data_IF_596252245247
#
_entry.id   IF_596252245247
#
_cell.length_a   1.000
_cell.length_b   1.000
_cell.length_c   1.000
_cell.angle_alpha   90.00
_cell.angle_beta   90.00
_cell.angle_gamma   90.00
#
_symmetry.space_group_name_H-M   'P 1'
#
loop_
_entity.id
_entity.type
_entity.pdbx_description
1 polymer ?
#
# COMPACT_ATOMS: atom_id res chain seq x y z
N UNK A 1 -5.66 -8.89 -35.57
CA UNK A 1 -4.48 -8.38 -36.44
C UNK A 1 -3.63 -7.74 -35.99
N UNK A 2 -3.61 -7.14 -35.05
CA UNK A 2 -2.86 -6.45 -33.98
C UNK A 2 -2.07 -7.15 -32.90
N UNK A 3 -2.56 -8.36 -32.54
CA UNK A 3 -2.12 -9.50 -31.72
C UNK A 3 -0.91 -10.33 -32.97
N UNK A 4 -1.02 -9.90 -33.72
CA UNK A 4 0.22 -10.93 -34.65
C UNK A 4 0.90 -9.45 -35.42
N UNK A 5 1.58 -8.50 -34.55
CA UNK A 5 2.36 -7.05 -35.44
C UNK A 5 2.16 -6.83 -36.65
N UNK A 6 1.19 -6.76 -36.89
CA UNK A 6 0.35 -6.46 -38.44
C UNK A 6 -0.43 -5.38 -38.57
N UNK A 7 -0.97 -4.69 -37.02
CA UNK A 7 -1.27 -3.23 -36.77
C UNK A 7 -1.10 -2.94 -35.78
N UNK A 8 -0.87 -2.36 -34.60
CA UNK A 8 -0.78 -1.41 -33.62
C UNK A 8 -2.60 -1.35 -33.56
N UNK A 9 -3.40 -1.42 -32.13
CA UNK A 9 -4.28 -0.55 -32.00
C UNK A 9 -4.39 0.89 -31.97
N UNK A 10 -6.01 1.19 -31.93
CA UNK A 10 -5.75 3.12 -32.00
C UNK A 10 -6.10 3.25 -30.60
N UNK A 11 -5.83 4.73 -30.74
CA UNK A 11 -5.66 4.62 -29.18
C UNK A 11 -7.14 4.47 -28.70
N UNK A 12 -8.38 4.23 -28.55
CA UNK A 12 -9.27 4.24 -27.80
C UNK A 12 -8.95 2.57 -27.72
N UNK A 13 -8.99 1.49 -28.81
CA UNK A 13 -8.82 0.55 -27.87
C UNK A 13 -7.11 0.09 -27.35
N UNK A 14 -6.50 1.09 -27.35
CA UNK A 14 -5.07 0.84 -26.59
C UNK A 14 -5.72 1.39 -25.10
N UNK A 15 -6.75 2.58 -24.86
CA UNK A 15 -7.34 3.20 -23.92
C UNK A 15 -8.29 1.68 -22.99
N UNK A 16 -8.80 0.73 -23.75
CA UNK A 16 -9.74 -0.37 -23.49
C UNK A 16 -8.65 -1.15 -22.82
N UNK A 17 -7.60 -1.63 -23.88
CA UNK A 17 -6.94 -2.57 -22.89
C UNK A 17 -6.42 -2.23 -21.77
N UNK A 18 -6.09 -1.01 -21.35
CA UNK A 18 -5.16 -0.37 -20.18
C UNK A 18 -6.31 -0.41 -19.28
N UNK A 19 -7.17 -0.23 -19.54
CA UNK A 19 -8.25 -0.65 -18.05
C UNK A 19 -8.47 -2.38 -17.78
N UNK A 20 -8.49 -3.11 -19.06
CA UNK A 20 -8.52 -4.47 -18.81
C UNK A 20 -7.23 -4.80 -18.42
N UNK A 21 -6.15 -4.84 -18.75
CA UNK A 21 -5.34 -5.47 -18.07
C UNK A 21 -4.54 -4.30 -16.77
N UNK A 22 -5.12 -3.21 -16.65
CA UNK A 22 -5.15 -2.50 -15.50
C UNK A 22 -3.70 -1.50 -15.19
N UNK A 23 -2.98 -1.52 -16.48
CA UNK A 23 -1.59 -1.25 -16.89
C UNK A 23 -2.11 0.34 -17.74
N UNK A 24 -0.78 1.42 -17.48
CA UNK A 24 -0.68 2.50 -18.32
C UNK A 24 -0.45 1.96 -20.41
N UNK A 25 -0.80 3.05 -20.73
CA UNK A 25 -0.26 3.20 -21.76
C UNK A 25 1.21 3.43 -22.04
N UNK A 26 1.89 3.64 -21.40
CA UNK A 26 3.17 3.92 -20.99
C UNK A 26 3.58 1.98 -20.87
N UNK A 27 3.15 1.72 -20.01
CA UNK A 27 3.61 -0.14 -19.59
C UNK A 27 3.12 -0.88 -21.32
N UNK A 28 2.23 -0.65 -21.67
CA UNK A 28 1.19 -0.76 -22.81
C UNK A 28 1.83 -1.08 -24.15
N UNK A 29 3.04 -0.63 -24.49
CA UNK A 29 3.51 0.31 -25.12
C UNK A 29 5.09 -0.17 -25.34
N UNK A 30 5.68 -0.18 -24.39
CA UNK A 30 7.02 -0.83 -23.83
C UNK A 30 7.20 -1.99 -24.25
N UNK A 31 8.87 -2.31 -25.06
CA UNK A 31 9.03 -3.57 -24.59
C UNK A 31 8.64 -4.52 -23.76
N UNK A 32 9.52 -3.34 -22.42
CA UNK A 32 9.40 -3.19 -21.21
C UNK A 32 8.28 -4.48 -20.27
N UNK A 33 6.79 -4.69 -21.17
CA UNK A 33 6.04 -5.40 -20.87
C UNK A 33 6.21 -7.16 -20.47
N UNK A 34 7.80 -7.21 -21.21
CA UNK A 34 7.94 -8.38 -20.94
C UNK A 34 8.48 -8.83 -19.47
N UNK A 35 8.65 -7.63 -18.57
CA UNK A 35 8.92 -7.50 -17.83
C UNK A 35 7.59 -7.07 -16.39
N UNK A 36 6.85 -7.27 -16.97
CA UNK A 36 5.44 -7.29 -16.25
C UNK A 36 6.34 -8.08 -14.86
N UNK A 37 6.42 -7.09 -13.80
CA UNK A 37 7.31 -8.00 -13.20
C UNK A 37 6.74 -8.72 -12.19
N UNK A 38 7.07 -10.33 -11.88
CA UNK A 38 6.45 -11.39 -11.64
C UNK A 38 6.50 -10.89 -10.39
N UNK A 39 6.96 -9.59 -9.79
CA UNK A 39 6.50 -9.50 -7.91
C UNK A 39 5.14 -8.93 -8.03
N UNK A 40 4.23 -8.13 -9.02
CA UNK A 40 2.75 -7.73 -8.65
C UNK A 40 2.06 -8.52 -9.25
N UNK A 41 1.15 -8.77 -8.56
CA UNK A 41 -0.02 -9.43 -9.33
C UNK A 41 -1.44 -8.99 -8.04
N UNK A 42 -2.28 -9.02 -8.58
CA UNK A 42 -4.06 -8.93 -8.46
C UNK A 42 -4.17 -7.68 -8.23
N UNK A 43 -3.98 -6.76 -9.16
CA UNK A 43 -4.35 -5.34 -8.89
C UNK A 43 -5.95 -5.26 -9.11
N UNK A 44 -6.42 -4.32 -8.04
CA UNK A 44 -8.03 -4.91 -7.78
C UNK A 44 -8.78 -3.93 -7.09
N UNK A 45 -9.61 -3.61 -7.05
CA UNK A 45 -10.42 -2.59 -5.87
C UNK A 45 -11.29 -3.62 -5.47
N UNK A 46 -11.17 -3.08 -3.71
CA UNK A 46 -11.90 -3.97 -2.92
C UNK A 46 -12.51 -3.12 -1.32
N UNK A 47 -13.36 -3.63 -1.12
CA UNK A 47 -13.67 -2.97 0.21
C UNK A 47 -13.12 -3.30 1.54
N UNK A 48 -12.15 -2.62 2.08
CA UNK A 48 -11.51 -3.20 2.98
C UNK A 48 -12.71 -3.34 4.30
N UNK A 49 -13.33 -4.39 5.04
CA UNK A 49 -14.18 -4.53 5.90
C UNK A 49 -13.24 -3.52 7.03
N UNK A 50 -14.57 -2.39 8.29
CA UNK A 50 -14.53 -2.29 9.42
C UNK A 50 -13.31 -3.24 10.10
N UNK A 51 -12.59 -2.30 10.91
CA UNK A 51 -11.56 -2.92 11.83
C UNK A 51 -11.14 -1.87 13.05
N UNK A 52 -11.03 -3.14 14.00
CA UNK A 52 -10.12 -2.17 15.07
C UNK A 52 -8.70 -1.86 14.84
N UNK A 53 -7.85 -1.00 15.48
CA UNK A 53 -6.10 -1.12 15.57
C UNK A 53 -6.02 -0.20 16.77
N UNK A 54 -4.71 -0.71 17.39
CA UNK A 54 -3.93 0.18 18.40
C UNK A 54 -2.54 0.85 17.17
N UNK A 55 -2.26 1.92 17.09
CA UNK A 55 -1.67 2.65 16.43
C UNK A 55 -0.33 3.32 17.30
N UNK A 56 0.93 3.26 16.80
CA UNK A 56 1.92 3.98 17.18
C UNK A 56 2.84 4.43 16.24
N UNK A 57 3.13 5.60 16.42
CA UNK A 57 3.91 6.43 14.97
C UNK A 57 4.81 7.48 15.69
N UNK A 58 6.19 6.84 14.82
CA UNK A 58 7.14 7.73 15.32
C UNK A 58 7.98 8.56 13.94
N UNK A 59 8.83 9.92 14.20
CA UNK A 59 10.04 9.94 13.62
C UNK A 59 11.03 9.98 14.40
N UNK A 60 11.63 8.54 13.08
CA UNK A 60 13.38 9.05 13.30
C UNK A 60 14.15 8.62 11.95
N UNK A 61 15.13 8.23 12.24
CA UNK A 61 16.01 7.73 11.10
C UNK A 61 15.76 6.09 9.89
N UNK A 62 15.03 5.74 10.75
CA UNK A 62 14.85 4.57 10.68
C UNK A 62 13.12 3.74 11.23
N UNK A 63 12.30 4.64 11.06
CA UNK A 63 10.81 4.69 11.20
C UNK A 63 9.97 3.65 11.68
N UNK A 64 10.80 3.02 10.50
CA UNK A 64 9.75 1.87 10.04
C UNK A 64 10.02 0.27 10.94
N UNK A 65 10.90 0.29 10.74
CA UNK A 65 11.50 -0.71 12.25
C UNK A 65 11.53 -0.12 13.47
N UNK A 66 11.72 0.86 13.99
CA UNK A 66 10.98 1.64 15.47
C UNK A 66 9.47 1.38 15.68
N UNK A 67 8.77 1.76 14.66
CA UNK A 67 7.32 1.44 14.70
C UNK A 67 6.82 0.03 14.65
N UNK A 68 7.45 -0.74 14.28
CA UNK A 68 6.98 -1.85 13.95
C UNK A 68 7.52 -3.02 15.13
N UNK A 69 8.59 -2.55 15.63
CA UNK A 69 8.99 -3.32 16.75
C UNK A 69 8.20 -3.06 18.09
N UNK A 70 8.24 -1.64 17.59
CA UNK A 70 6.90 -1.35 19.23
C UNK A 70 6.01 -1.98 19.33
N UNK A 71 5.24 -2.17 17.98
CA UNK A 71 3.50 -3.09 17.98
C UNK A 71 3.86 -3.93 18.38
N UNK A 72 5.17 -4.98 17.60
CA UNK A 72 4.98 -5.88 17.95
C UNK A 72 5.30 -6.48 20.07
N UNK A 73 6.32 -5.70 20.17
CA UNK A 73 6.52 -5.35 22.16
C UNK A 73 4.92 -5.37 22.85
N UNK A 74 4.21 -4.04 22.06
CA UNK A 74 2.85 -4.00 22.37
C UNK A 74 2.02 -5.29 22.55
N UNK A 75 1.89 -5.96 21.60
CA UNK A 75 0.73 -7.22 20.99
C UNK A 75 1.64 -8.01 22.08
N UNK A 76 2.57 -8.56 21.99
CA UNK A 76 3.40 -9.23 23.41
C UNK A 76 2.96 -8.86 24.78
N UNK A 77 3.59 -7.99 25.25
CA UNK A 77 3.00 -7.53 26.37
C UNK A 77 1.28 -7.52 26.86
N UNK A 78 0.38 -7.73 25.61
CA UNK A 78 -1.10 -8.19 25.56
C UNK A 78 -1.21 -10.08 25.32
N UNK A 79 -0.25 -10.46 25.61
CA UNK A 79 -0.16 -11.95 24.74
C UNK A 79 -0.38 -12.34 23.75
N UNK A 80 -0.04 -11.61 22.55
CA UNK A 80 0.03 -11.92 21.21
C UNK A 80 1.52 -11.73 20.77
N UNK A 81 1.94 -12.80 20.04
CA UNK A 81 2.91 -13.22 20.15
C UNK A 81 3.08 -13.05 18.20
N UNK A 82 1.93 -13.47 17.61
CA UNK A 82 1.59 -12.94 15.65
C UNK A 82 0.68 -11.96 15.70
N UNK A 83 1.12 -10.68 15.93
CA UNK A 83 -0.24 -9.60 15.78
C UNK A 83 0.04 -9.72 13.87
N UNK A 84 -1.85 -9.08 13.15
CA UNK A 84 -1.57 -8.63 12.34
C UNK A 84 -1.13 -7.31 12.07
N UNK A 85 -0.18 -6.69 11.79
CA UNK A 85 0.70 -5.28 11.59
C UNK A 85 0.18 -4.74 10.19
N UNK A 86 0.11 -3.51 9.84
CA UNK A 86 -0.03 -2.73 9.22
C UNK A 86 0.91 -1.55 9.32
N UNK A 87 1.57 -0.87 8.01
CA UNK A 87 2.05 0.48 8.07
C UNK A 87 1.74 1.03 7.18
N UNK A 88 2.10 2.48 7.24
CA UNK A 88 2.39 3.54 6.36
C UNK A 88 3.22 4.92 6.45
N UNK A 89 3.73 5.38 5.48
CA UNK A 89 4.48 6.89 5.83
C UNK A 89 3.40 7.93 6.11
N UNK A 90 4.09 8.51 6.72
CA UNK A 90 2.86 10.15 6.84
C UNK A 90 4.30 10.96 6.70
N UNK A 91 3.69 12.63 5.90
CA UNK A 91 4.52 13.28 5.02
C UNK A 91 4.68 14.41 6.20
N UNK A 92 4.18 14.82 7.64
CA UNK A 92 4.27 15.69 8.21
C UNK A 92 5.55 15.54 9.36
N UNK A 93 6.41 16.30 8.30
CA UNK A 93 7.60 16.82 8.70
C UNK A 93 8.20 18.01 7.92
N UNK A 94 8.67 19.18 9.18
CA UNK A 94 9.76 20.16 8.50
C UNK A 94 10.67 19.71 7.71
N UNK A 95 11.21 20.59 6.19
CA UNK A 95 11.85 19.94 5.51
C UNK A 95 13.64 20.30 6.20
N UNK A 96 13.66 20.69 7.75
CA UNK A 96 14.94 20.31 8.08
C UNK A 96 15.07 18.95 9.11
N UNK A 97 14.06 18.69 9.31
CA UNK A 97 13.81 17.25 9.73
C UNK A 97 14.39 16.04 8.69
N UNK A 98 13.64 16.70 7.49
CA UNK A 98 13.66 15.60 6.09
C UNK A 98 15.15 15.52 5.38
N UNK A 99 15.67 17.07 5.55
CA UNK A 99 16.72 16.88 4.44
C UNK A 99 18.18 17.93 5.54
N UNK A 100 18.34 18.16 6.57
CA UNK A 100 19.37 17.67 7.19
C UNK A 100 19.11 16.82 8.39
N UNK A 101 18.23 16.30 9.30
CA UNK A 101 18.52 15.12 10.09
C UNK A 101 18.01 13.38 9.58
N UNK A 102 17.62 13.81 8.28
CA UNK A 102 17.33 12.73 7.23
C UNK A 102 16.22 12.00 8.02
N UNK A 103 15.11 12.42 8.47
CA UNK A 103 14.36 11.55 9.88
C UNK A 103 12.73 11.37 8.42
N UNK A 104 12.18 10.79 8.80
CA UNK A 104 10.80 10.08 8.10
C UNK A 104 9.98 9.65 8.84
N UNK A 105 9.01 9.62 8.89
CA UNK A 105 7.26 9.52 9.99
C UNK A 105 6.75 8.08 9.11
N UNK A 106 6.61 7.32 10.14
CA UNK A 106 6.03 6.34 10.08
C UNK A 106 5.13 5.66 10.85
N UNK A 107 4.11 5.02 11.00
CA UNK A 107 2.73 4.36 11.70
C UNK A 107 2.82 3.10 11.19
N UNK A 108 2.85 2.02 12.64
CA UNK A 108 2.44 1.00 12.88
C UNK A 108 1.21 1.15 13.35
N UNK A 109 0.27 -0.43 12.98
CA UNK A 109 -0.80 -0.49 13.85
C UNK A 109 -1.21 -1.84 13.79
N UNK A 110 -1.07 -2.61 15.23
CA UNK A 110 -1.85 -3.76 15.66
C UNK A 110 -3.18 -3.90 15.20
N UNK A 111 -3.51 -4.56 14.17
CA UNK A 111 -5.04 -5.07 13.95
C UNK A 111 -5.91 -5.85 14.82
N UNK A 112 -6.50 -5.17 15.70
CA UNK A 112 -7.13 -6.24 16.77
C UNK A 112 -7.84 -7.28 16.10
N UNK A 113 -8.09 -8.70 16.70
CA UNK A 113 -8.83 -9.68 16.38
C UNK A 113 -10.35 -9.17 16.57
N UNK A 114 -11.47 -9.87 16.31
CA UNK A 114 -12.45 -9.69 16.72
C UNK A 114 -12.68 -10.15 17.91
N UNK A 115 -13.56 -8.91 18.76
CA UNK A 115 -13.88 -9.04 20.17
C UNK A 115 -12.44 -8.68 21.33
N UNK A 116 -11.27 -8.64 20.64
CA UNK A 116 -9.99 -8.19 21.35
C UNK A 116 -10.45 -6.93 22.15
N UNK A 117 -10.05 -6.67 23.16
CA UNK A 117 -9.51 -5.10 23.57
C UNK A 117 -8.61 -4.86 24.39
N UNK A 118 -7.74 -4.83 24.52
CA UNK A 118 -6.49 -3.88 25.13
C UNK A 118 -6.44 -3.58 26.37
N UNK A 119 -5.95 -3.96 27.44
CA UNK A 119 -5.74 -2.95 28.43
C UNK A 119 -5.20 -1.55 28.68
N UNK A 120 -5.41 -0.59 28.84
CA UNK A 120 -5.01 0.77 29.19
C UNK A 120 -4.30 0.98 27.54
N UNK A 121 -4.66 0.80 26.43
CA UNK A 121 -4.47 1.36 25.57
C UNK A 121 -5.51 1.89 24.33
N UNK A 122 -5.23 2.96 23.64
CA UNK A 122 -6.34 3.60 22.76
C UNK A 122 -6.03 2.79 21.33
N UNK A 123 -7.68 2.62 21.58
CA UNK A 123 -7.81 1.80 20.25
C UNK A 123 -8.86 3.16 18.92
N UNK A 124 -8.07 3.09 17.97
CA UNK A 124 -8.87 3.48 17.13
C UNK A 124 -9.70 2.37 16.22
N UNK A 125 -10.78 2.87 15.69
CA UNK A 125 -11.62 2.37 14.60
C UNK A 125 -11.52 3.00 13.00
N UNK A 126 -11.41 1.65 11.93
CA UNK A 126 -11.08 2.10 10.65
C UNK A 126 -12.49 1.50 10.47
N UNK A 127 -13.70 2.15 9.33
CA UNK A 127 -14.86 2.01 9.04
C UNK A 127 -14.61 1.16 7.81
N UNK A 128 -15.87 0.69 7.44
CA UNK A 128 -15.54 -0.06 5.97
C UNK A 128 -15.33 1.42 4.75
N UNK A 129 -14.21 0.70 4.17
CA UNK A 129 -13.71 1.71 3.19
C UNK A 129 -13.28 1.01 1.66
N UNK A 130 -13.05 1.77 0.37
CA UNK A 130 -12.86 1.06 -0.54
C UNK A 130 -11.52 1.42 -1.01
N UNK A 131 -10.39 0.45 -1.30
CA UNK A 131 -9.09 0.60 -1.64
C UNK A 131 -8.80 0.12 -2.92
N UNK A 132 -7.82 0.96 -3.83
CA UNK A 132 -7.49 -0.06 -4.51
C UNK A 132 -6.09 -0.82 -4.33
N UNK A 133 -5.95 -2.07 -4.85
CA UNK A 133 -4.56 -2.23 -3.88
C UNK A 133 -3.91 -3.31 -5.02
N UNK A 134 -2.52 -4.08 -4.51
CA UNK A 134 -1.79 -4.60 -5.73
C UNK A 134 -1.29 -5.44 -4.38
N UNK A 135 -1.17 -6.54 -5.13
CA UNK A 135 0.04 -7.60 -4.51
C UNK A 135 1.63 -7.71 -4.43
N UNK A 136 2.14 -8.06 -3.69
CA UNK A 136 3.88 -7.82 -4.08
C UNK A 136 4.26 -9.21 -3.56
N UNK A 137 4.80 -10.00 -4.38
CA UNK A 137 5.63 -11.71 -3.89
C UNK A 137 6.53 -11.96 -3.02
N UNK A 138 7.55 -10.77 -3.37
CA UNK A 138 8.81 -10.45 -2.80
C UNK A 138 8.72 -8.84 -2.28
N UNK A 139 8.92 -8.45 -1.56
CA UNK A 139 8.54 -6.80 -1.11
C UNK A 139 10.16 -6.48 -0.79
N UNK A 140 11.07 -7.43 0.02
CA UNK A 140 12.24 -7.09 0.33
C UNK A 140 13.24 -7.40 -0.75
N UNK A 141 12.87 -8.31 -1.47
CA UNK A 141 14.24 -8.28 -2.04
C UNK A 141 15.01 -7.10 -3.27
N UNK A 142 14.35 -5.80 -3.28
CA UNK A 142 14.78 -4.80 -3.54
C UNK A 142 13.21 -3.31 -3.19
N UNK A 143 13.51 -3.65 -1.64
CA UNK A 143 12.37 -2.60 -1.18
C UNK A 143 12.20 -1.30 -1.73
N UNK A 144 13.26 -0.33 -1.75
CA UNK A 144 13.33 0.72 -2.48
C UNK A 144 13.06 1.42 -4.18
N UNK A 145 12.37 0.17 -4.67
CA UNK A 145 12.49 -0.22 -6.20
C UNK A 145 10.53 -0.46 -6.34
N UNK A 146 10.46 -1.74 -5.54
CA UNK A 146 9.73 -2.18 -5.61
C UNK A 146 8.40 -1.80 -5.11
N UNK A 147 8.31 -1.66 -3.49
CA UNK A 147 7.16 -0.82 -2.99
C UNK A 147 6.99 0.63 -3.70
N UNK A 148 8.01 1.57 -4.32
CA UNK A 148 7.74 3.19 -4.91
C UNK A 148 6.71 2.78 -6.17
N UNK A 149 7.03 1.84 -6.74
CA UNK A 149 6.73 1.20 -8.42
C UNK A 149 5.10 0.75 -8.00
N UNK A 150 4.92 -0.16 -6.95
CA UNK A 150 3.61 -0.70 -6.07
C UNK A 150 2.51 0.47 -6.18
N UNK A 151 2.96 1.26 -5.67
CA UNK A 151 1.97 2.83 -5.49
C UNK A 151 2.16 3.15 -6.30
N UNK A 152 2.71 3.78 -7.45
CA UNK A 152 2.77 4.71 -8.72
C UNK A 152 2.15 3.80 -9.86
N UNK A 153 2.13 2.30 -9.57
CA UNK A 153 1.25 1.26 -10.26
C UNK A 153 -0.13 1.59 -10.16
N UNK A 154 -0.26 1.80 -8.55
CA UNK A 154 -1.85 2.01 -8.26
C UNK A 154 -2.49 3.10 -8.39
N UNK A 155 -1.74 4.27 -8.30
CA UNK A 155 -1.69 5.62 -8.73
C UNK A 155 -2.40 5.73 -10.31
N UNK A 156 -1.97 5.07 -10.90
CA UNK A 156 -2.11 5.16 -12.14
C UNK A 156 -2.96 4.56 -13.01
N UNK A 157 -3.43 2.81 -12.30
CA UNK A 157 -4.86 2.47 -12.15
C UNK A 157 -5.69 2.99 -11.36
N UNK A 158 -5.94 3.80 -10.42
CA UNK A 158 -6.56 4.64 -10.10
C UNK A 158 -7.16 6.19 -11.01
N UNK A 159 -6.03 6.52 -11.40
CA UNK A 159 -6.44 7.45 -12.80
C UNK A 159 -7.10 7.07 -14.01
N UNK A 160 -6.75 6.12 -13.86
CA UNK A 160 -7.36 5.35 -15.67
C UNK A 160 -8.99 4.68 -15.33
N UNK A 161 -9.20 4.25 -14.31
CA UNK A 161 -10.38 4.13 -13.66
C UNK A 161 -11.15 5.00 -13.04
N UNK A 162 -10.90 6.57 -13.07
CA UNK A 162 -11.74 7.60 -12.45
C UNK A 162 -12.32 7.48 -10.92
N UNK A 163 -10.91 6.76 -10.44
CA UNK A 163 -10.57 6.67 -8.85
C UNK A 163 -10.24 7.84 -8.24
N UNK A 164 -11.04 8.56 -7.22
CA UNK A 164 -10.20 9.26 -6.37
C UNK A 164 -9.77 9.51 -5.00
N UNK A 165 -8.29 9.70 -4.56
CA UNK A 165 -7.93 9.29 -3.42
C UNK A 165 -8.81 9.87 -2.18
N UNK A 166 -8.78 9.23 -1.13
CA UNK A 166 -9.57 9.49 -0.10
C UNK A 166 -8.48 9.96 0.82
N UNK A 167 -8.42 11.31 1.74
CA UNK A 167 -7.53 11.15 2.99
C UNK A 167 -8.31 11.90 4.08
N UNK A 168 -9.41 11.97 3.99
CA UNK A 168 -9.87 12.23 5.70
C UNK A 168 -10.17 11.10 5.82
N UNK A 169 -10.25 11.00 6.98
CA UNK A 169 -11.36 9.64 8.00
C UNK A 169 -11.22 8.71 7.48
N UNK A 170 -9.98 8.34 6.89
CA UNK A 170 -9.72 6.85 6.74
C UNK A 170 -7.75 7.48 7.08
N UNK A 171 -7.76 5.68 6.82
CA UNK A 171 -6.34 5.46 6.43
C UNK A 171 -5.64 5.78 5.25
N UNK A 172 -4.92 6.63 4.95
CA UNK A 172 -5.03 6.94 3.02
C UNK A 172 -4.25 5.90 2.41
N UNK A 173 -3.16 5.33 3.00
CA UNK A 173 -2.55 3.92 2.57
C UNK A 173 -2.13 3.34 3.41
N UNK A 174 -1.69 1.55 3.08
CA UNK A 174 -1.03 1.10 4.20
C UNK A 174 -0.79 -0.10 3.32
N UNK A 175 0.40 -0.90 3.83
CA UNK A 175 0.92 -1.94 3.42
C UNK A 175 0.71 -2.76 4.87
N UNK A 176 0.64 -4.76 4.30
CA UNK A 176 0.84 -5.71 5.39
C UNK A 176 2.14 -6.13 5.20
N UNK A 177 2.06 -6.06 6.25
CA UNK A 177 3.47 -7.07 6.88
C UNK A 177 3.24 -8.45 6.62
N UNK A 178 4.59 -9.13 6.32
CA UNK A 178 4.84 -10.35 5.95
C UNK A 178 5.86 -10.58 4.92
N UNK A 179 6.47 -12.06 4.43
CA UNK A 179 6.86 -12.51 3.49
C UNK A 179 6.24 -12.20 1.73
N UNK A 180 4.94 -12.17 1.65
CA UNK A 180 4.42 -11.01 0.81
C UNK A 180 3.74 -9.90 1.32
N UNK A 181 3.47 -8.86 0.11
CA UNK A 181 2.81 -7.81 1.01
C UNK A 181 1.32 -7.23 -0.15
N UNK A 182 0.58 -6.68 0.49
CA UNK A 182 -0.47 -5.97 0.10
C UNK A 182 -0.42 -4.65 0.05
N UNK A 183 -0.05 -3.83 -1.10
CA UNK A 183 -0.20 -2.07 -0.75
C UNK A 183 -1.88 -1.28 -1.43
N UNK A 184 -2.12 -1.18 -0.46
CA UNK A 184 -3.40 -0.07 -0.46
C UNK A 184 -3.42 1.32 -0.24
N UNK A 185 -4.36 2.05 -1.41
CA UNK A 185 -4.63 3.38 -1.55
C UNK A 185 -6.09 3.29 -1.38
N UNK A 186 -6.55 4.40 -0.12
CA UNK A 186 -7.95 4.85 -0.09
C UNK A 186 -8.29 5.24 -1.13
N UNK A 187 -9.70 4.68 -1.71
CA UNK A 187 -10.17 5.63 -2.61
C UNK A 187 -11.90 5.88 -2.79
N UNK A 188 -12.45 6.46 -3.40
CA UNK A 188 -13.60 7.00 -3.50
C UNK A 188 -14.12 6.80 -4.59
#
# INVERSE_FOLDING_TARGET
MWENDSAQPDIDKAIELCQLFSCSLDNLFREELGACDEAYSNLRVEIVPAFRYVKYAVISTDPETDAINRIFSIARDCGVDNPHVIGWDFPFLSQEQINVYNMHGYAAAWVLPNGFTPPDLEVFEQKDQKYAAIHIERPFDSPFVVIPNAYKTLGEFMRLNGLEQKWKDVIPCFETDGDSMDVYIACQ
#
